data_IF_189904804085
#
_entry.id   IF_189904804085
#
_cell.length_a   1.000
_cell.length_b   1.000
_cell.length_c   1.000
_cell.angle_alpha   90.00
_cell.angle_beta   90.00
_cell.angle_gamma   90.00
#
_symmetry.space_group_name_H-M   'P 1'
#
loop_
_entity.id
_entity.type
_entity.pdbx_description
1 polymer ?
#
# COMPACT_ATOMS: atom_id res chain seq x y z
N UNK A 1 17.80 -14.48 14.05
CA UNK A 1 16.49 -14.77 14.02
C UNK A 1 15.43 -14.60 14.34
N UNK A 2 15.36 -14.87 15.60
CA UNK A 2 13.96 -14.18 16.40
C UNK A 2 13.47 -12.66 16.64
N UNK A 3 14.09 -11.88 16.38
CA UNK A 3 13.82 -10.50 16.38
C UNK A 3 13.20 -9.92 14.96
N UNK A 4 13.48 -10.50 13.48
CA UNK A 4 12.89 -10.54 13.16
C UNK A 4 11.33 -11.12 12.66
N UNK A 5 11.13 -12.24 12.94
CA UNK A 5 10.16 -12.64 13.34
C UNK A 5 8.80 -12.16 14.27
N UNK A 6 9.58 -11.88 15.17
CA UNK A 6 8.66 -10.62 16.05
C UNK A 6 8.55 -9.50 15.50
N UNK A 7 9.01 -9.02 14.17
CA UNK A 7 9.04 -7.73 13.39
C UNK A 7 8.14 -8.03 12.56
N UNK A 8 7.97 -8.95 11.84
CA UNK A 8 6.88 -9.13 10.88
C UNK A 8 5.79 -9.62 11.62
N UNK A 9 5.89 -10.21 12.35
CA UNK A 9 4.45 -10.78 13.75
C UNK A 9 4.08 -8.81 13.87
N UNK A 10 4.52 -8.12 14.61
CA UNK A 10 4.28 -6.87 14.43
C UNK A 10 3.81 -6.13 13.09
N UNK A 11 4.25 -6.25 12.03
CA UNK A 11 3.66 -5.98 11.09
C UNK A 11 2.64 -6.35 10.47
N UNK A 12 1.87 -7.95 10.79
CA UNK A 12 0.54 -8.33 10.88
C UNK A 12 -0.36 -7.71 11.32
N UNK A 13 0.22 -7.85 12.90
CA UNK A 13 -0.94 -6.36 13.57
C UNK A 13 -0.97 -5.79 13.56
N UNK A 14 -0.10 -4.97 12.37
CA UNK A 14 -0.30 -3.27 12.09
C UNK A 14 -0.14 -2.50 13.35
N UNK A 15 0.68 -2.69 14.46
CA UNK A 15 1.27 -1.62 15.52
C UNK A 15 2.23 -0.68 15.06
N UNK A 16 2.31 0.63 15.58
CA UNK A 16 3.23 1.52 15.19
C UNK A 16 4.51 1.42 15.33
N UNK A 17 5.57 1.79 15.08
CA UNK A 17 7.13 2.13 14.89
C UNK A 17 7.13 1.76 15.85
N UNK A 18 7.16 3.12 17.07
CA UNK A 18 7.47 3.07 17.63
C UNK A 18 7.04 1.59 18.77
N UNK A 19 5.59 1.12 19.01
CA UNK A 19 5.59 0.07 19.46
C UNK A 19 6.66 -1.33 18.98
N UNK A 20 6.72 -1.47 17.25
CA UNK A 20 7.05 -2.13 17.34
C UNK A 20 8.63 -1.76 17.62
N UNK A 21 9.69 -1.17 18.09
CA UNK A 21 10.69 -0.72 18.16
C UNK A 21 10.97 -1.09 19.58
N UNK A 22 9.84 -1.04 20.48
CA UNK A 22 10.21 -1.26 21.90
C UNK A 22 9.98 -3.18 22.38
N UNK A 23 8.94 -3.32 21.16
CA UNK A 23 8.67 -4.98 21.74
C UNK A 23 10.20 -6.03 21.24
N UNK A 24 10.67 -5.48 20.30
CA UNK A 24 12.17 -5.74 19.35
C UNK A 24 13.23 -5.66 19.63
N UNK A 25 13.27 -4.84 20.97
CA UNK A 25 14.37 -3.54 21.53
C UNK A 25 15.25 -3.28 20.85
N UNK A 26 14.71 -2.58 19.64
CA UNK A 26 15.57 -1.48 19.00
C UNK A 26 15.47 -0.20 18.37
N UNK A 27 16.34 0.52 17.42
CA UNK A 27 15.32 1.78 17.62
C UNK A 27 14.00 2.63 16.70
N UNK A 28 13.77 3.20 16.76
CA UNK A 28 12.47 3.55 15.74
C UNK A 28 13.20 3.69 14.62
N UNK A 29 14.16 4.57 14.01
CA UNK A 29 14.52 4.60 12.80
C UNK A 29 15.48 3.05 12.49
N UNK A 30 15.79 2.11 12.98
CA UNK A 30 16.06 0.98 12.47
C UNK A 30 14.86 0.15 12.16
N UNK A 31 13.58 0.51 13.28
CA UNK A 31 12.40 -0.09 13.21
C UNK A 31 11.62 0.58 11.66
N UNK A 32 11.88 1.69 11.28
CA UNK A 32 11.80 2.40 10.22
C UNK A 32 12.22 1.99 8.88
N UNK A 33 13.73 1.90 9.00
CA UNK A 33 14.21 1.27 8.19
C UNK A 33 14.37 -0.41 7.56
N UNK A 34 13.61 -1.01 8.31
CA UNK A 34 13.37 -2.01 8.30
C UNK A 34 11.47 -2.58 7.96
N UNK A 35 11.19 -1.69 7.88
CA UNK A 35 9.47 -1.38 7.52
C UNK A 35 10.02 -1.24 5.66
N UNK A 36 10.56 -0.27 5.38
CA UNK A 36 10.88 0.22 3.67
C UNK A 36 11.53 -1.16 2.94
N UNK A 37 12.39 -1.70 3.93
CA UNK A 37 13.51 -3.22 3.07
C UNK A 37 11.81 -4.34 2.93
N UNK A 38 11.51 -4.60 3.96
CA UNK A 38 10.38 -5.63 3.72
C UNK A 38 9.82 -5.19 2.52
N UNK A 39 9.01 -3.81 2.49
CA UNK A 39 8.06 -3.86 1.96
C UNK A 39 8.64 -3.76 0.27
N UNK A 40 9.97 -3.50 0.20
CA UNK A 40 10.63 -3.11 -0.97
C UNK A 40 10.60 -4.34 -1.61
N UNK A 41 11.00 -6.01 -0.69
CA UNK A 41 11.32 -7.51 -0.95
C UNK A 41 9.78 -7.47 -1.56
N UNK A 42 8.53 -7.23 -1.07
CA UNK A 42 7.01 -7.49 -1.05
C UNK A 42 6.60 -7.11 -2.60
N UNK A 43 7.31 -5.60 -2.81
CA UNK A 43 7.09 -5.19 -4.09
C UNK A 43 7.80 -5.67 -5.37
N UNK A 44 8.96 -6.12 -5.08
CA UNK A 44 9.60 -6.93 -5.79
C UNK A 44 9.05 -8.75 -6.36
N UNK A 45 8.44 -9.24 -4.84
CA UNK A 45 8.05 -10.32 -5.23
C UNK A 45 6.59 -10.19 -5.87
N UNK A 46 5.44 -9.09 -5.60
CA UNK A 46 4.52 -8.88 -6.23
C UNK A 46 4.63 -8.74 -8.19
N UNK A 47 5.65 -7.93 -7.97
CA UNK A 47 5.85 -7.65 -9.85
C UNK A 47 6.48 -8.89 -10.66
N UNK A 48 6.57 -10.03 -9.79
CA UNK A 48 6.57 -11.25 -10.76
C UNK A 48 5.36 -12.59 -10.56
N UNK A 49 3.99 -11.85 -9.89
CA UNK A 49 3.20 -12.79 -10.08
C UNK A 49 2.13 -12.38 -11.08
N UNK A 50 1.72 -13.40 -11.59
CA UNK A 50 1.12 -13.52 -12.55
C UNK A 50 -0.35 -14.31 -12.35
N UNK A 51 -1.66 -13.78 -12.10
CA UNK A 51 -2.91 -14.39 -12.10
C UNK A 51 -3.11 -15.58 -13.31
N UNK A 52 -4.10 -16.14 -12.63
CA UNK A 52 -4.53 -17.45 -13.49
C UNK A 52 -5.96 -17.88 -12.77
N UNK A 53 -6.25 -18.60 -13.71
CA UNK A 53 -8.02 -19.25 -13.48
C UNK A 53 -8.89 -17.99 -13.62
N UNK A 54 -9.50 -18.16 -12.37
CA UNK A 54 -10.60 -17.39 -11.64
C UNK A 54 -10.05 -16.42 -11.10
N UNK A 55 -9.81 -14.68 -11.17
CA UNK A 55 -9.53 -13.44 -11.20
C UNK A 55 -10.73 -13.01 -10.49
N UNK A 56 -10.39 -12.47 -9.29
CA UNK A 56 -11.68 -11.77 -8.49
C UNK A 56 -10.74 -9.84 -8.78
N UNK A 57 -11.26 -8.92 -9.27
CA UNK A 57 -10.78 -7.78 -9.53
C UNK A 57 -11.95 -6.89 -8.39
N UNK A 58 -11.31 -5.85 -7.74
CA UNK A 58 -11.99 -4.77 -6.92
C UNK A 58 -11.01 -3.95 -6.50
N UNK A 59 -11.49 -2.12 -6.83
CA UNK A 59 -10.65 -0.96 -6.16
C UNK A 59 -10.95 -0.66 -4.86
N UNK A 60 -9.66 -0.49 -3.80
CA UNK A 60 -9.53 -0.29 -2.67
C UNK A 60 -9.38 1.47 -2.18
N UNK A 61 -9.39 2.52 -1.40
CA UNK A 61 -9.25 3.71 -1.73
C UNK A 61 -8.86 4.14 -0.46
N UNK A 62 -8.13 4.66 -0.52
CA UNK A 62 -6.97 5.49 0.81
C UNK A 62 -6.84 6.91 0.97
N UNK A 63 -7.39 8.00 2.09
CA UNK A 63 -6.98 9.03 1.68
C UNK A 63 -5.69 9.38 1.46
N UNK A 64 -5.58 10.01 0.71
CA UNK A 64 -3.91 10.64 -0.03
C UNK A 64 -3.10 11.55 1.21
N UNK A 65 -2.31 10.99 1.06
CA UNK A 65 -1.30 10.99 1.97
C UNK A 65 0.15 11.40 1.55
N UNK A 66 0.71 12.55 2.08
CA UNK A 66 2.44 13.16 1.60
C UNK A 66 3.02 13.07 2.99
N UNK A 67 2.87 12.11 4.10
CA UNK A 67 3.83 12.39 4.94
C UNK A 67 5.01 12.11 4.64
N UNK A 68 6.02 13.09 5.02
CA UNK A 68 7.43 13.10 4.98
C UNK A 68 8.14 13.40 3.60
N UNK A 69 7.00 13.75 2.96
CA UNK A 69 7.50 14.75 1.08
C UNK A 69 6.61 15.65 1.38
N UNK A 70 7.10 16.67 2.19
CA UNK A 70 6.55 18.22 2.09
C UNK A 70 7.53 19.45 1.25
N UNK A 71 8.47 18.99 1.13
CA UNK A 71 9.43 20.26 0.86
C UNK A 71 9.57 20.68 -0.42
N UNK A 72 9.40 19.74 -1.29
CA UNK A 72 9.89 19.87 -2.50
C UNK A 72 8.63 19.99 -3.51
N UNK A 73 7.48 20.41 -3.36
CA UNK A 73 6.00 20.58 -3.86
C UNK A 73 4.94 21.42 -3.39
N UNK A 74 4.20 22.37 -4.21
CA UNK A 74 3.21 23.02 -3.20
C UNK A 74 2.11 21.52 -2.77
N UNK A 75 1.14 20.89 -1.92
CA UNK A 75 0.11 20.51 -1.61
C UNK A 75 -1.38 20.86 -2.36
N UNK A 76 -1.59 19.55 -3.27
CA UNK A 76 -2.71 19.90 -4.24
C UNK A 76 -4.08 19.97 -3.22
N UNK A 77 -4.24 20.19 -2.22
CA UNK A 77 -4.87 20.29 -1.34
C UNK A 77 -4.05 21.34 -0.07
N UNK A 78 -5.05 21.73 1.32
CA UNK A 78 -4.37 21.73 2.74
C UNK A 78 -4.03 20.95 3.55
N UNK A 79 -3.16 21.17 3.94
CA UNK A 79 -2.92 20.60 5.34
C UNK A 79 -3.62 19.87 5.88
N UNK A 80 -3.37 18.22 6.32
CA UNK A 80 -4.42 18.01 7.07
C UNK A 80 -3.70 16.74 8.45
N UNK A 81 -4.34 16.43 9.55
CA UNK A 81 -3.86 15.81 11.02
C UNK A 81 -3.95 14.15 10.39
N UNK A 82 -3.54 13.93 10.97
CA UNK A 82 -3.11 12.25 11.24
C UNK A 82 -4.70 11.88 11.48
N UNK A 83 -5.01 11.00 10.70
CA UNK A 83 -6.69 10.55 10.55
C UNK A 83 -7.65 11.46 10.44
N UNK A 84 -7.22 12.17 9.68
CA UNK A 84 -8.50 13.25 9.24
C UNK A 84 -9.10 12.76 7.39
N UNK A 85 -10.27 12.82 7.56
CA UNK A 85 -11.36 12.03 6.23
C UNK A 85 -10.72 13.14 5.31
N UNK A 86 -10.68 12.75 4.21
CA UNK A 86 -10.93 13.60 2.91
C UNK A 86 -11.79 14.14 3.39
N UNK A 87 -11.65 15.82 2.75
CA UNK A 87 -12.56 17.23 2.88
C UNK A 87 -13.70 16.97 1.73
N UNK A 88 -13.44 16.47 0.72
CA UNK A 88 -14.62 15.87 -0.17
C UNK A 88 -14.95 14.59 -0.04
N UNK A 89 -16.21 14.08 -0.06
CA UNK A 89 -17.05 13.24 0.04
C UNK A 89 -16.95 12.40 -1.59
N UNK A 90 -17.03 11.16 -1.59
CA UNK A 90 -16.95 9.93 -2.54
C UNK A 90 -15.75 9.93 -3.12
N UNK A 91 -15.00 9.41 -4.22
CA UNK A 91 -13.96 8.83 -5.08
C UNK A 91 -13.40 10.20 -5.77
N UNK A 92 -13.11 11.50 -5.19
CA UNK A 92 -12.66 12.68 -5.17
C UNK A 92 -11.16 12.26 -5.68
N UNK A 93 -10.73 13.15 -5.77
CA UNK A 93 -8.80 13.13 -5.94
C UNK A 93 -7.97 13.44 -4.85
N UNK A 94 -8.77 13.13 -4.05
CA UNK A 94 -8.08 12.92 -2.69
C UNK A 94 -8.30 11.70 -1.77
N UNK A 95 -8.67 10.87 -2.88
CA UNK A 95 -8.42 9.31 -2.70
C UNK A 95 -6.95 8.90 -3.07
N UNK A 96 -6.48 7.75 -3.02
CA UNK A 96 -5.49 7.24 -3.69
C UNK A 96 -6.46 6.12 -4.40
N UNK A 97 -6.73 5.83 -5.63
CA UNK A 97 -6.94 4.07 -6.01
C UNK A 97 -5.61 3.24 -6.42
N UNK A 98 -6.49 2.17 -5.47
CA UNK A 98 -5.66 0.89 -5.86
C UNK A 98 -6.29 -0.27 -5.99
N UNK A 99 -6.43 -0.65 -7.98
CA UNK A 99 -6.47 -1.65 -8.29
C UNK A 99 -5.56 -2.86 -7.43
N UNK A 100 -6.68 -3.88 -7.08
CA UNK A 100 -6.86 -5.06 -6.42
C UNK A 100 -7.43 -6.14 -7.15
N UNK A 101 -6.47 -7.10 -7.37
CA UNK A 101 -6.86 -8.73 -8.52
C UNK A 101 -6.23 -10.19 -7.02
N UNK A 102 -6.82 -10.90 -6.80
CA UNK A 102 -6.96 -11.88 -6.52
C UNK A 102 -7.28 -13.47 -7.33
N UNK A 103 -6.72 -14.24 -7.33
CA UNK A 103 -6.99 -15.56 -7.52
C UNK A 103 -7.54 -16.90 -6.49
N UNK A 104 -7.97 -17.66 -6.92
CA UNK A 104 -8.36 -18.68 -5.74
C UNK A 104 -7.19 -19.95 -5.43
N UNK A 105 -6.16 -19.25 -5.99
CA UNK A 105 -4.78 -19.50 -5.73
C UNK A 105 -4.03 -19.05 -4.52
N UNK A 106 -4.94 -17.88 -3.86
CA UNK A 106 -4.08 -17.13 -3.01
C UNK A 106 -3.17 -16.14 -3.76
N UNK A 107 -3.05 -16.04 -4.67
CA UNK A 107 -2.12 -15.05 -5.92
C UNK A 107 -2.94 -13.55 -5.40
N UNK A 108 -2.00 -12.59 -5.25
CA UNK A 108 -2.58 -11.29 -5.16
C UNK A 108 -1.78 -10.10 -5.55
N UNK A 109 -2.24 -9.41 -6.26
CA UNK A 109 -1.49 -7.94 -6.64
C UNK A 109 -2.24 -6.87 -6.42
N UNK A 110 -2.03 -6.05 -6.25
CA UNK A 110 -2.15 -4.58 -5.88
C UNK A 110 -1.44 -3.78 -6.21
N UNK A 111 -2.06 -2.77 -7.14
CA UNK A 111 -0.48 -1.35 -7.49
C UNK A 111 -2.17 -0.12 -7.15
N UNK A 112 -1.17 0.97 -7.35
CA UNK A 112 -1.91 2.31 -7.32
C UNK A 112 -2.04 2.35 -9.14
N UNK A 113 -3.38 2.86 -9.37
CA UNK A 113 -4.26 3.22 -10.45
C UNK A 113 -4.35 4.53 -10.78
N UNK A 114 -4.98 4.97 -9.81
CA UNK A 114 -4.94 6.60 -10.36
C UNK A 114 -5.22 7.48 -8.79
N UNK A 115 -5.68 8.49 -9.01
CA UNK A 115 -6.16 9.60 -7.93
C UNK A 115 -7.67 9.63 -8.18
N UNK A 116 -8.56 9.38 -6.97
CA UNK A 116 -10.56 8.98 -7.18
C UNK A 116 -10.46 7.68 -7.99
N UNK A 117 -11.85 8.31 -8.82
CA UNK A 117 -12.54 7.39 -9.38
C UNK A 117 -11.40 6.56 -10.62
N UNK A 118 -11.78 5.14 -11.03
CA UNK A 118 -10.63 5.07 -11.66
C UNK A 118 -11.27 5.06 -13.22
N UNK A 119 -10.77 4.92 -14.25
CA UNK A 119 -10.85 4.99 -15.83
C UNK A 119 -10.79 3.34 -16.10
N UNK A 120 -11.29 2.40 -17.18
CA UNK A 120 -10.83 1.43 -18.05
C UNK A 120 -9.48 1.20 -17.88
N UNK A 121 -8.82 2.43 -18.64
CA UNK A 121 -6.72 2.51 -19.04
C UNK A 121 -6.23 2.46 -17.55
N UNK A 122 -6.68 2.94 -16.01
CA UNK A 122 -6.09 2.69 -14.83
C UNK A 122 -5.91 1.86 -14.71
N UNK A 123 -7.25 0.69 -14.71
CA UNK A 123 -7.44 -0.68 -14.73
C UNK A 123 -6.56 -1.77 -14.88
N UNK A 124 -6.70 -1.62 -16.49
CA UNK A 124 -6.26 -2.32 -18.06
C UNK A 124 -4.70 -2.14 -17.11
N UNK A 125 -4.06 -0.96 -17.12
CA UNK A 125 -2.26 -0.54 -16.52
C UNK A 125 -2.21 -1.48 -15.77
N UNK A 126 -3.17 -2.02 -14.74
CA UNK A 126 -2.45 -2.53 -13.29
C UNK A 126 -3.05 -4.38 -13.73
N UNK A 127 -4.21 -4.69 -14.10
CA UNK A 127 -4.32 -6.12 -14.74
C UNK A 127 -4.10 -6.84 -15.81
N UNK A 128 -3.99 -5.93 -16.72
CA UNK A 128 -4.02 -6.25 -18.20
C UNK A 128 -2.80 -7.65 -18.03
N UNK A 129 -2.20 -7.05 -18.02
CA UNK A 129 -0.22 -7.51 -17.88
C UNK A 129 -0.24 -8.70 -16.97
N UNK A 130 -1.10 -8.67 -15.90
CA UNK A 130 -0.78 -10.16 -14.84
C UNK A 130 -1.80 -10.95 -14.87
N UNK A 131 -2.98 -11.25 -15.76
CA UNK A 131 -3.59 -11.98 -15.77
C UNK A 131 -3.26 -13.16 -16.60
N UNK A 132 -3.14 -14.14 -16.57
CA UNK A 132 -3.33 -15.25 -18.31
C UNK A 132 -4.13 -16.27 -18.07
N UNK A 133 -4.58 -15.92 -19.33
CA UNK A 133 -5.38 -16.99 -19.69
C UNK A 133 -5.57 -17.84 -20.29
#
# INVERSE_FOLDING_TARGET
>A
MEVWKQYIHCMIEKYSLRKTAEICGISTRTAFTWRHKILDALQKMQDKVRLDGVVEADETFLPLSFKGHHKNFNLPRLAKHRGEPATRRGLSKEQVCISCGVNLNGLSISKISNLGKPKLQDIEKVLINKIVY
#
